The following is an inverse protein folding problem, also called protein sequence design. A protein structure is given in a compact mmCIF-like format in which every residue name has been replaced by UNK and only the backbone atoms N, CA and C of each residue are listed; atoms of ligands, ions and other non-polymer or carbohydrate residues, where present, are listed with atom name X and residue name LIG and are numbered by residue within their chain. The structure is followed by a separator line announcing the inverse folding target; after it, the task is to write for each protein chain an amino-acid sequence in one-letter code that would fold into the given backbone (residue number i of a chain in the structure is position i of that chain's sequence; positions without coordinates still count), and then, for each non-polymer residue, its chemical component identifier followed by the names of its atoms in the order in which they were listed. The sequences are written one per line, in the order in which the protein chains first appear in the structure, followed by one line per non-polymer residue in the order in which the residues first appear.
data_IF_409418565219
#
_entry.id   IF_409418565219
#
_cell.length_a   1.000
_cell.length_b   1.000
_cell.length_c   1.000
_cell.angle_alpha   90.00
_cell.angle_beta   90.00
_cell.angle_gamma   90.00
#
_symmetry.space_group_name_H-M   'P 1'
#
loop_
_entity.id
_entity.type
_entity.pdbx_description
1 polymer ?
#
# COMPACT_ATOMS: atom_id res chain seq x y z
N UNK A 1 -19.12 11.19 -13.89
CA UNK A 1 -18.33 10.58 -12.85
C UNK A 1 -17.10 11.41 -12.79
N UNK A 2 -16.10 11.45 -11.96
CA UNK A 2 -15.13 12.55 -12.11
C UNK A 2 -13.29 11.58 -12.71
N UNK A 3 -12.96 12.04 -13.42
CA UNK A 3 -11.78 11.15 -14.13
C UNK A 3 -10.76 11.43 -12.55
N UNK A 4 -10.00 10.17 -12.49
CA UNK A 4 -8.10 10.93 -11.83
C UNK A 4 -8.22 11.67 -11.37
N UNK A 5 -7.64 12.45 -12.77
CA UNK A 5 -7.39 13.90 -13.42
C UNK A 5 -7.86 14.60 -12.17
N UNK A 6 -8.81 14.77 -13.00
CA UNK A 6 -10.09 15.57 -12.31
C UNK A 6 -10.21 15.59 -10.63
N UNK A 7 -10.04 14.38 -9.85
CA UNK A 7 -10.14 14.29 -8.54
C UNK A 7 -8.89 14.73 -7.87
N UNK A 8 -7.71 14.36 -8.45
CA UNK A 8 -6.15 15.22 -7.96
C UNK A 8 -6.27 16.47 -8.09
N UNK A 9 -7.05 17.26 -9.11
CA UNK A 9 -6.62 18.68 -9.63
C UNK A 9 -7.91 19.33 -8.63
N UNK A 10 -8.81 18.72 -7.79
CA UNK A 10 -10.11 19.51 -7.47
C UNK A 10 -9.51 19.41 -5.80
N UNK A 11 -8.82 18.50 -5.47
CA UNK A 11 -8.01 18.54 -4.20
C UNK A 11 -6.96 19.27 -3.93
N UNK A 12 -6.23 19.72 -4.99
CA UNK A 12 -5.03 20.56 -4.94
C UNK A 12 -5.61 22.09 -5.26
N UNK A 13 -6.55 22.25 -5.89
CA UNK A 13 -6.81 23.80 -5.98
C UNK A 13 -7.95 24.07 -4.92
N UNK A 14 -8.89 23.36 -4.15
CA UNK A 14 -9.36 23.39 -2.83
C UNK A 14 -8.63 24.02 -1.86
N UNK A 15 -7.16 23.27 -1.79
CA UNK A 15 -5.92 23.78 -0.37
C UNK A 15 -5.86 24.89 -1.29
N UNK A 16 -5.24 25.14 -2.48
CA UNK A 16 -4.89 26.28 -2.90
C UNK A 16 -5.43 27.53 -2.86
N UNK A 17 -6.67 27.36 -3.67
CA UNK A 17 -7.58 28.59 -3.37
C UNK A 17 -8.80 28.80 -2.13
N UNK A 18 -9.03 27.73 -1.34
CA UNK A 18 -9.62 28.05 -0.14
C UNK A 18 -9.09 28.45 0.72
N UNK A 19 -8.05 27.51 0.90
CA UNK A 19 -7.05 27.34 2.37
C UNK A 19 -5.45 28.09 2.02
N UNK A 20 -5.21 28.46 0.97
CA UNK A 20 -4.42 29.10 0.69
C UNK A 20 -2.66 28.78 1.35
N UNK A 21 -2.89 26.96 0.61
CA UNK A 21 -1.79 26.26 0.59
C UNK A 21 -0.93 26.57 -0.50
N UNK A 22 0.85 26.30 -0.35
CA UNK A 22 1.17 26.61 -1.35
C UNK A 22 1.28 25.05 -2.22
N UNK A 23 1.05 24.93 -3.39
CA UNK A 23 1.23 24.06 -4.35
C UNK A 23 2.96 23.71 -4.45
N UNK A 24 3.00 22.63 -4.12
CA UNK A 24 4.45 21.91 -3.71
C UNK A 24 4.78 20.59 -4.79
N UNK A 25 5.96 20.41 -5.46
CA UNK A 25 6.27 19.59 -6.28
C UNK A 25 6.25 18.27 -5.23
N UNK A 26 6.08 17.10 -5.45
CA UNK A 26 6.01 15.66 -4.75
C UNK A 26 8.09 15.62 -4.53
N UNK A 27 8.24 15.15 -3.71
CA UNK A 27 9.91 14.87 -3.27
C UNK A 27 9.63 13.44 -3.88
N UNK A 28 11.15 12.93 -4.50
CA UNK A 28 11.84 11.63 -5.22
C UNK A 28 10.91 10.62 -3.79
N UNK A 29 10.76 9.23 -4.72
CA UNK A 29 10.30 8.04 -3.71
C UNK A 29 11.93 7.71 -3.46
N UNK A 30 13.43 8.25 -3.78
CA UNK A 30 14.59 8.00 -3.74
C UNK A 30 14.76 8.73 -2.24
N UNK A 31 14.83 9.29 -0.96
CA UNK A 31 14.79 9.91 0.14
C UNK A 31 16.73 10.26 -0.18
N UNK A 32 17.05 11.12 -0.52
CA UNK A 32 18.34 11.77 -0.21
C UNK A 32 18.60 12.06 0.92
N UNK A 33 18.32 12.80 1.86
CA UNK A 33 18.94 13.39 3.11
C UNK A 33 17.58 12.71 3.99
N UNK A 34 17.45 10.64 4.24
CA UNK A 34 17.14 10.38 4.87
C UNK A 34 17.75 8.77 4.78
N UNK A 35 18.76 8.41 5.50
CA UNK A 35 19.82 7.09 5.48
C UNK A 35 18.79 5.98 5.87
N UNK A 36 18.07 6.05 7.36
CA UNK A 36 17.29 5.06 7.70
C UNK A 36 15.87 5.19 6.85
N UNK A 37 15.11 5.71 5.90
CA UNK A 37 14.35 5.53 5.09
C UNK A 37 14.92 4.84 3.64
N UNK A 38 14.14 3.42 3.70
CA UNK A 38 14.49 2.87 2.27
C UNK A 38 14.12 3.79 1.17
N UNK A 39 12.14 4.16 1.03
CA UNK A 39 11.52 4.92 0.56
C UNK A 39 10.93 5.98 1.11
N UNK A 40 10.64 7.31 0.30
CA UNK A 40 9.44 7.78 0.86
C UNK A 40 7.77 7.07 0.96
N UNK A 41 7.69 7.21 1.68
CA UNK A 41 6.22 6.52 2.73
C UNK A 41 5.54 7.10 2.60
N UNK A 42 5.35 8.08 2.82
CA UNK A 42 4.32 9.24 3.49
C UNK A 42 4.76 10.89 2.83
N UNK A 43 3.35 11.95 2.23
CA UNK A 43 3.71 13.45 1.70
C UNK A 43 4.58 13.94 2.75
N UNK A 44 4.93 13.61 3.89
CA UNK A 44 5.49 14.38 4.86
C UNK A 44 6.80 14.07 5.17
N UNK A 45 7.26 13.12 4.68
CA UNK A 45 8.67 13.01 4.71
C UNK A 45 9.76 14.13 3.94
N UNK A 46 9.00 14.87 3.52
CA UNK A 46 10.19 16.07 2.38
C UNK A 46 9.67 17.10 3.63
N UNK A 47 9.07 17.35 4.60
CA UNK A 47 8.94 18.34 5.60
C UNK A 47 9.65 17.80 7.35
N UNK A 48 10.40 16.87 7.19
CA UNK A 48 10.84 16.18 8.60
C UNK A 48 11.58 17.35 9.24
N UNK A 49 12.59 17.80 8.34
CA UNK A 49 12.96 19.11 8.98
C UNK A 49 12.21 20.39 9.30
N UNK A 50 10.88 20.57 8.80
CA UNK A 50 10.34 21.99 9.38
C UNK A 50 9.58 21.56 10.48
N UNK A 51 9.12 20.28 10.36
CA UNK A 51 8.69 19.44 11.85
C UNK A 51 9.69 19.42 12.89
N UNK A 52 10.47 19.34 12.95
CA UNK A 52 11.74 18.67 14.12
C UNK A 52 11.83 20.72 14.13
N UNK A 53 11.95 21.94 13.62
CA UNK A 53 12.05 23.07 13.81
C UNK A 53 13.59 23.21 13.48
N UNK A 54 14.05 22.39 12.37
CA UNK A 54 15.44 22.54 11.87
C UNK A 54 15.42 23.68 10.76
N UNK A 55 14.51 23.37 9.78
CA UNK A 55 14.04 23.84 8.39
C UNK A 55 13.18 25.15 8.52
N UNK A 56 12.89 25.68 7.49
CA UNK A 56 12.13 27.03 7.45
C UNK A 56 11.82 26.71 5.97
N UNK A 57 10.73 26.75 5.26
CA UNK A 57 9.96 27.40 4.14
C UNK A 57 9.35 28.40 3.98
N UNK A 58 9.56 29.20 2.34
CA UNK A 58 8.83 30.21 2.59
C UNK A 58 7.50 30.59 2.60
N UNK A 59 6.96 29.34 2.81
CA UNK A 59 5.11 29.01 2.92
C UNK A 59 4.54 28.64 4.30
N UNK A 60 3.83 28.88 4.99
CA UNK A 60 3.29 28.31 6.33
C UNK A 60 2.35 26.92 5.89
N UNK A 61 1.97 26.98 5.30
CA UNK A 61 0.90 25.71 4.44
C UNK A 61 1.16 24.98 3.65
N UNK A 62 1.37 23.91 2.89
CA UNK A 62 1.60 23.31 1.37
C UNK A 62 0.44 22.57 1.38
N UNK A 63 0.50 21.89 -0.17
CA UNK A 63 -0.29 20.81 -0.31
C UNK A 63 0.58 20.33 -2.14
N UNK A 64 0.40 18.80 -1.59
CA UNK A 64 0.63 17.99 -3.38
C UNK A 64 -0.08 16.70 -3.45
N UNK A 65 0.44 15.99 -4.41
CA UNK A 65 0.37 14.64 -4.25
C UNK A 65 1.83 14.13 -4.26
N UNK A 66 1.90 12.78 -3.41
CA UNK A 66 3.07 12.63 -2.90
C UNK A 66 3.35 11.02 -3.40
N UNK A 67 4.30 10.86 -4.46
CA UNK A 67 4.62 9.59 -4.85
C UNK A 67 5.16 8.54 -3.33
N UNK A 68 4.61 7.58 -3.14
CA UNK A 68 4.97 6.70 -1.71
C UNK A 68 4.84 5.02 -2.30
N UNK A 69 6.26 4.70 -1.79
CA UNK A 69 6.46 3.47 -1.90
C UNK A 69 6.27 2.99 -0.09
N UNK A 70 5.88 1.60 -0.16
CA UNK A 70 5.84 0.75 0.92
C UNK A 70 5.97 -0.21 0.84
N UNK A 71 6.27 -0.66 0.77
CA UNK A 71 8.05 -2.12 0.44
C UNK A 71 9.28 -2.16 1.07
N UNK A 72 9.08 -1.54 2.37
CA UNK A 72 10.10 -2.07 3.65
C UNK A 72 9.88 -1.13 4.76
N UNK A 73 10.09 -1.70 5.86
CA UNK A 73 10.29 -1.01 7.26
C UNK A 73 9.43 -0.89 7.89
N UNK A 74 8.69 -0.27 8.62
CA UNK A 74 7.74 -0.41 9.34
C UNK A 74 6.29 -0.32 8.55
N UNK A 75 6.13 0.41 7.30
CA UNK A 75 4.92 0.21 6.53
C UNK A 75 5.13 -0.88 4.95
N UNK A 76 4.89 -1.72 5.18
CA UNK A 76 5.53 -2.44 4.03
C UNK A 76 3.91 -3.79 3.49
N UNK A 77 3.62 -3.34 2.33
CA UNK A 77 2.25 -3.68 1.68
C UNK A 77 2.54 -4.55 0.65
N UNK A 78 3.56 -4.59 0.16
CA UNK A 78 3.93 -5.71 -0.71
C UNK A 78 4.00 -6.77 -0.66
N UNK A 79 3.35 -8.06 0.08
CA UNK A 79 2.81 -9.20 0.62
C UNK A 79 1.19 -9.41 0.37
N UNK A 80 0.62 -8.38 0.46
CA UNK A 80 -0.69 -7.80 0.05
C UNK A 80 -1.38 -7.28 -1.31
N UNK A 81 -0.35 -6.92 -1.60
CA UNK A 81 -0.52 -5.87 -3.06
C UNK A 81 -0.80 -7.67 -4.01
N UNK A 82 -1.99 -7.66 -4.75
CA UNK A 82 -2.90 -8.22 -5.52
C UNK A 82 -3.41 -9.33 -5.16
N UNK A 83 -3.57 -9.51 -3.84
CA UNK A 83 -4.06 -10.35 -3.10
C UNK A 83 -5.48 -9.64 -2.63
N UNK A 84 -5.64 -8.50 -1.96
CA UNK A 84 -6.68 -7.88 -2.22
C UNK A 84 -7.21 -6.64 -3.05
N UNK A 85 -7.72 -5.48 -2.94
CA UNK A 85 -8.19 -4.74 -3.59
C UNK A 85 -7.99 -3.29 -3.84
N UNK A 86 -7.02 -3.28 -2.52
CA UNK A 86 -6.57 -1.83 -2.36
C UNK A 86 -5.00 -1.20 -1.83
N UNK A 87 -4.22 -2.31 -1.32
CA UNK A 87 -2.81 -2.21 -0.86
C UNK A 87 -1.93 -2.01 -2.42
N UNK A 88 -1.16 -1.13 -2.60
CA UNK A 88 -0.12 -0.76 -3.38
C UNK A 88 1.39 -1.19 -2.80
N UNK A 89 1.99 -1.14 -3.64
CA UNK A 89 3.34 -1.19 -2.99
C UNK A 89 4.01 0.75 -3.83
N UNK A 90 3.31 0.95 -4.94
CA UNK A 90 3.27 2.29 -5.25
C UNK A 90 1.81 3.06 -5.46
N UNK A 91 2.24 4.23 -4.50
CA UNK A 91 0.65 4.90 -4.42
C UNK A 91 0.82 6.07 -4.50
N UNK A 92 -0.38 7.20 -4.82
CA UNK A 92 0.05 8.44 -4.49
C UNK A 92 -0.79 9.16 -3.11
N UNK A 93 -0.27 9.87 -2.28
CA UNK A 93 -1.01 10.79 -0.81
C UNK A 93 -0.84 11.85 -1.15
N UNK A 94 -2.06 12.18 -1.31
CA UNK A 94 -2.98 13.48 -1.62
C UNK A 94 -2.95 14.36 0.25
N UNK A 95 -1.68 14.89 0.17
CA UNK A 95 -1.82 15.86 1.39
C UNK A 95 -1.52 17.10 1.62
N UNK A 96 -2.12 18.02 3.04
CA UNK A 96 -2.50 19.29 3.29
C UNK A 96 -1.09 19.06 4.66
N UNK A 97 -0.43 20.23 4.98
CA UNK A 97 0.53 20.56 5.56
C UNK A 97 0.43 22.14 6.34
N UNK A 98 0.36 21.94 7.41
CA UNK A 98 0.74 23.21 8.63
C UNK A 98 2.23 23.01 9.49
N UNK A 99 2.31 24.29 8.96
CA UNK A 99 3.73 24.31 9.45
C UNK A 99 3.25 25.28 10.90
N UNK A 100 3.12 25.07 11.92
CA UNK A 100 2.92 25.90 13.07
C UNK A 100 1.78 27.08 12.88
N UNK A 101 0.86 27.01 11.43
CA UNK A 101 0.01 27.45 11.78
C UNK A 101 -1.70 27.14 11.83
N UNK A 102 -2.56 26.31 11.28
CA UNK A 102 -3.69 25.98 11.81
C UNK A 102 -3.99 24.63 12.35
N UNK A 103 -4.59 23.83 13.36
CA UNK A 103 -4.28 22.92 13.50
C UNK A 103 -5.43 21.91 13.27
N UNK A 104 -6.37 21.34 14.10
CA UNK A 104 -7.11 20.36 14.58
C UNK A 104 -8.73 20.69 13.70
N UNK A 105 -8.93 22.10 13.64
CA UNK A 105 -10.55 22.75 13.62
C UNK A 105 -10.34 23.02 12.12
N UNK A 106 -9.62 23.58 11.69
CA UNK A 106 -9.31 23.75 10.20
C UNK A 106 -8.87 22.36 9.42
N UNK A 107 -8.01 21.57 10.07
CA UNK A 107 -7.85 20.55 9.28
C UNK A 107 -9.06 19.73 9.01
N UNK A 108 -9.61 19.94 10.37
CA UNK A 108 -11.37 18.72 10.22
C UNK A 108 -12.16 19.24 9.52
N UNK A 109 -12.06 20.63 9.64
CA UNK A 109 -13.11 21.60 8.67
C UNK A 109 -13.27 21.51 7.24
N UNK A 110 -12.38 21.41 6.78
CA UNK A 110 -11.35 21.84 5.33
C UNK A 110 -11.22 20.04 4.76
N UNK A 111 -11.06 19.20 6.21
CA UNK A 111 -11.27 17.60 5.03
C UNK A 111 -13.22 17.54 4.99
N UNK A 112 -13.70 17.80 6.03
CA UNK A 112 -15.07 17.71 5.43
C UNK A 112 -15.80 18.41 4.48
N UNK A 113 -15.47 19.57 4.36
CA UNK A 113 -15.88 20.32 3.67
C UNK A 113 -15.56 20.08 2.15
N UNK A 114 -14.10 19.10 1.63
CA UNK A 114 -13.93 18.63 0.68
C UNK A 114 -14.49 17.68 0.39
N UNK A 115 -15.02 16.33 1.10
CA UNK A 115 -15.12 15.43 0.91
C UNK A 115 -16.80 15.55 0.67
N UNK A 116 -17.59 16.25 1.54
CA UNK A 116 -19.31 16.50 1.47
C UNK A 116 -19.62 17.43 0.58
N UNK A 117 -18.94 18.55 0.43
CA UNK A 117 -19.25 19.84 -0.04
C UNK A 117 -18.43 20.00 -1.60
N UNK A 118 -17.24 19.29 -1.99
CA UNK A 118 -16.49 19.23 -3.15
C UNK A 118 -16.65 18.10 -4.25
N UNK A 119 -16.34 16.90 -3.52
CA UNK A 119 -16.43 15.38 -3.93
C UNK A 119 -18.14 14.73 -3.06
N UNK A 120 -18.94 15.68 -2.90
CA UNK A 120 -20.44 15.16 -2.73
C UNK A 120 -19.96 13.20 -2.16
N UNK A 121 -19.52 13.31 -1.24
CA UNK A 121 -18.87 11.61 -1.09
C UNK A 121 -20.73 11.96 0.12
N UNK A 122 -21.32 10.58 0.53
CA UNK A 122 -22.24 10.88 0.81
C UNK A 122 -22.11 11.03 2.25
N UNK A 123 -22.51 11.90 3.15
CA UNK A 123 -22.26 12.04 4.86
C UNK A 123 -22.40 11.19 5.78
N UNK A 124 -23.67 10.17 5.36
CA UNK A 124 -24.32 9.32 5.74
C UNK A 124 -23.54 7.72 5.55
N UNK A 125 -22.76 7.92 4.62
CA UNK A 125 -21.16 6.56 4.70
C UNK A 125 -19.80 6.98 5.20
N UNK A 126 -20.09 8.28 6.01
CA UNK A 126 -18.53 8.49 6.81
C UNK A 126 -19.05 8.37 8.29
N UNK A 127 -17.25 7.86 8.35
CA UNK A 127 -17.23 7.46 10.27
C UNK A 127 -15.62 8.33 10.49
N UNK A 128 -15.68 8.62 11.70
CA UNK A 128 -14.29 9.12 11.93
C UNK A 128 -13.77 8.69 13.09
N UNK A 129 -12.51 8.51 13.32
CA UNK A 129 -12.17 8.32 14.44
C UNK A 129 -10.98 9.49 15.35
N UNK A 130 -10.89 9.09 16.24
CA UNK A 130 -10.14 9.99 17.79
C UNK A 130 -9.51 9.38 18.24
N UNK A 131 -7.91 10.00 19.25
CA UNK A 131 -7.35 8.85 19.62
C UNK A 131 -7.80 8.95 21.00
N UNK A 132 -7.88 7.64 21.40
CA UNK A 132 -9.14 7.37 22.94
C UNK A 132 -7.74 7.47 24.30
N UNK A 133 -6.74 7.46 24.02
CA UNK A 133 -5.60 8.09 25.08
C UNK A 133 -4.74 6.68 25.21
N UNK A 134 -3.75 6.72 25.61
CA UNK A 134 -2.87 5.60 26.16
C UNK A 134 -2.26 5.92 27.49
N UNK A 135 -2.46 5.49 28.27
CA UNK A 135 -2.19 5.66 30.09
C UNK A 135 -0.68 5.31 30.15
N UNK A 136 -0.50 3.97 29.39
CA UNK A 136 0.60 3.35 29.39
C UNK A 136 1.66 4.66 29.09
N UNK A 137 1.63 5.53 28.16
CA UNK A 137 2.78 6.49 27.70
C UNK A 137 2.21 7.48 28.20
N UNK A 138 1.28 7.95 29.46
CA UNK A 138 0.99 9.36 29.37
C UNK A 138 0.79 10.21 28.82
N UNK A 139 -0.51 9.26 28.00
CA UNK A 139 -0.75 10.08 26.73
C UNK A 139 -2.93 10.61 27.38
N UNK A 140 -3.18 11.56 27.07
CA UNK A 140 -4.52 11.48 27.55
C UNK A 140 -5.52 11.75 25.89
N UNK A 141 -6.86 11.16 26.01
CA UNK A 141 -7.57 10.87 25.17
C UNK A 141 -7.72 12.80 24.08
N UNK A 142 -7.60 12.17 22.53
CA UNK A 142 -8.18 14.06 22.27
C UNK A 142 -9.52 14.41 21.99
N UNK A 143 -9.90 14.88 23.28
CA UNK A 143 -11.17 14.81 23.30
C UNK A 143 -11.72 16.11 22.43
N UNK A 144 -10.49 17.19 22.00
CA UNK A 144 -11.21 18.14 20.76
C UNK A 144 -11.14 17.80 19.90
N UNK A 145 -10.64 16.73 19.25
CA UNK A 145 -10.94 16.14 18.03
C UNK A 145 -12.34 15.35 17.85
N UNK A 146 -12.64 14.94 18.82
CA UNK A 146 -14.40 14.28 18.76
C UNK A 146 -15.10 15.15 19.06
N UNK A 147 -14.77 16.40 19.75
CA UNK A 147 -15.82 17.17 19.93
C UNK A 147 -16.14 18.43 18.38
N UNK A 148 -14.86 18.23 17.90
CA UNK A 148 -14.67 18.97 16.64
C UNK A 148 -15.70 17.82 15.34
N UNK A 149 -15.68 16.66 15.68
CA UNK A 149 -16.15 15.51 14.88
C UNK A 149 -17.61 15.33 15.15
N UNK A 150 -17.83 15.76 16.34
CA UNK A 150 -19.63 15.35 16.30
C UNK A 150 -19.98 16.90 16.12
N UNK A 151 -19.92 18.10 15.78
CA UNK A 151 -20.76 19.12 14.68
C UNK A 151 -20.93 18.39 13.35
N UNK A 152 -20.12 17.53 12.92
CA UNK A 152 -20.48 17.04 11.34
C UNK A 152 -20.75 15.47 11.18
N UNK A 153 -20.89 14.92 12.57
CA UNK A 153 -21.28 13.45 12.54
C UNK A 153 -21.90 13.20 13.44
N UNK A 154 -22.86 12.19 14.03
CA UNK A 154 -23.69 11.69 14.52
C UNK A 154 -22.62 11.20 15.57
N UNK A 155 -22.78 10.76 17.17
CA UNK A 155 -22.07 10.43 18.07
C UNK A 155 -21.61 9.35 18.07
N UNK A 156 -22.77 8.44 17.89
CA UNK A 156 -22.15 7.01 17.28
C UNK A 156 -21.50 6.72 16.00
N UNK A 157 -20.84 7.80 15.35
CA UNK A 157 -19.74 7.25 14.06
C UNK A 157 -18.81 8.29 14.17
N UNK A 158 -18.39 8.51 15.68
CA UNK A 158 -17.08 9.41 16.09
C UNK A 158 -16.57 8.59 17.22
N UNK A 159 -15.90 7.41 16.76
CA UNK A 159 -15.47 6.32 17.21
C UNK A 159 -13.87 6.78 18.01
N UNK A 160 -13.78 5.83 19.44
CA UNK A 160 -12.45 6.09 19.95
C UNK A 160 -11.25 5.16 19.15
N UNK A 161 -10.11 5.12 18.98
CA UNK A 161 -9.39 4.46 18.32
C UNK A 161 -8.02 4.14 18.96
N UNK A 162 -7.58 3.42 19.56
CA UNK A 162 -6.33 2.93 20.58
C UNK A 162 -4.92 3.47 19.56
N UNK A 163 -3.70 3.32 20.39
CA UNK A 163 -2.67 3.62 19.72
C UNK A 163 -2.04 3.34 18.80
N UNK A 164 -2.40 2.13 18.43
CA UNK A 164 -1.97 1.09 17.32
C UNK A 164 -2.64 2.29 15.73
N UNK A 165 -3.92 2.50 16.06
CA UNK A 165 -4.72 3.28 14.95
C UNK A 165 -4.63 4.62 14.91
N UNK A 166 -4.80 5.52 15.99
CA UNK A 166 -5.13 6.77 15.84
C UNK A 166 -3.55 7.59 16.47
N UNK A 167 -2.70 7.05 16.90
CA UNK A 167 -1.04 7.70 17.19
C UNK A 167 -0.13 7.65 15.98
N UNK A 168 -0.43 8.27 15.34
CA UNK A 168 0.73 8.62 14.08
C UNK A 168 2.41 8.63 14.31
N UNK A 169 3.30 7.60 13.80
CA UNK A 169 4.85 7.98 13.64
C UNK A 169 5.55 7.55 12.71
N UNK A 170 6.34 8.65 11.94
CA UNK A 170 6.58 8.10 10.14
C UNK A 170 7.71 7.11 10.69
N UNK A 171 8.74 6.95 11.53
CA UNK A 171 9.63 5.38 11.87
C UNK A 171 9.60 5.28 13.26
N UNK A 172 10.74 4.82 13.92
CA UNK A 172 10.82 4.64 15.02
C UNK A 172 11.47 5.83 15.68
N UNK A 173 11.64 7.01 15.29
CA UNK A 173 12.37 7.91 15.49
C UNK A 173 11.59 9.16 14.83
N UNK A 174 11.45 10.47 15.33
CA UNK A 174 10.94 11.65 14.65
C UNK A 174 9.24 12.12 14.67
N UNK A 175 8.67 13.26 14.16
CA UNK A 175 7.65 13.83 14.62
C UNK A 175 6.68 12.75 14.35
N UNK A 176 5.44 13.27 15.27
CA UNK A 176 4.50 12.01 15.43
C UNK A 176 3.19 12.71 16.05
N UNK A 177 2.10 12.46 16.59
CA UNK A 177 0.98 12.81 17.53
C UNK A 177 -0.03 12.14 17.45
N UNK A 178 -1.01 12.41 17.93
CA UNK A 178 -2.32 11.70 18.10
C UNK A 178 -3.04 12.10 16.37
N UNK A 179 -4.16 11.09 15.64
CA UNK A 179 -4.29 11.04 14.79
C UNK A 179 -5.68 10.79 14.49
N UNK A 180 -6.72 11.80 13.26
CA UNK A 180 -7.82 11.28 13.66
C UNK A 180 -7.94 10.72 12.06
N UNK A 181 -8.91 9.45 11.86
CA UNK A 181 -9.28 8.86 10.18
C UNK A 181 -10.19 9.59 10.56
N UNK A 182 -10.71 9.39 8.91
CA UNK A 182 -11.75 9.07 8.12
C UNK A 182 -12.36 8.43 7.20
N UNK A 183 -13.01 6.94 7.51
CA UNK A 183 -13.47 5.89 6.88
C UNK A 183 -14.54 5.93 6.04
N UNK A 184 -15.23 5.52 5.55
CA UNK A 184 -16.26 5.29 4.43
C UNK A 184 -16.61 4.02 4.07
N UNK A 185 -18.04 3.64 4.35
CA UNK A 185 -18.79 2.25 4.22
C UNK A 185 -19.23 2.75 2.65
N UNK A 186 -18.68 1.59 1.74
CA UNK A 186 -19.09 1.70 0.47
C UNK A 186 -20.87 0.92 0.59
N UNK A 187 -21.16 0.08 1.26
CA UNK A 187 -22.03 -0.75 1.28
C UNK A 187 -23.87 0.57 1.52
N UNK A 188 -23.56 1.54 2.85
CA UNK A 188 -24.39 2.21 3.03
C UNK A 188 -25.36 1.92 3.56
N UNK A 189 -26.45 2.49 4.05
CA UNK A 189 -27.64 1.78 4.70
C UNK A 189 -27.80 0.99 5.59
N UNK A 190 -26.36 0.87 6.55
CA UNK A 190 -26.21 0.29 7.81
C UNK A 190 -24.98 1.11 8.71
N UNK A 191 -25.18 0.58 9.95
CA UNK A 191 -24.32 0.88 10.92
C UNK A 191 -23.04 0.14 10.73
N UNK A 192 -22.28 0.70 10.38
CA UNK A 192 -20.65 -0.22 9.77
C UNK A 192 -19.50 0.68 10.88
N UNK A 193 -20.06 1.02 12.28
CA UNK A 193 -19.18 1.32 13.50
C UNK A 193 -18.37 -0.09 14.15
N UNK A 194 -18.51 -0.84 14.26
CA UNK A 194 -18.00 -2.23 14.52
C UNK A 194 -16.86 -3.15 13.56
N UNK A 195 -17.22 -2.67 12.51
CA UNK A 195 -16.11 -2.76 10.70
C UNK A 195 -14.99 -0.99 10.86
N UNK A 196 -15.02 -0.53 11.15
CA UNK A 196 -13.63 0.75 11.63
C UNK A 196 -12.92 -0.20 12.03
N UNK A 197 -11.59 -0.09 11.02
CA UNK A 197 -10.35 -0.46 11.27
C UNK A 197 -10.39 -2.24 11.76
N UNK A 198 -11.56 -2.48 11.57
CA UNK A 198 -11.28 -4.26 10.94
C UNK A 198 -10.91 -5.06 10.19
N UNK A 199 -10.13 -4.39 9.11
CA UNK A 199 -9.45 -4.94 8.01
C UNK A 199 -10.93 -5.26 6.86
N UNK A 200 -11.91 -4.47 6.88
CA UNK A 200 -13.00 -4.80 6.38
C UNK A 200 -13.05 -4.08 5.05
N UNK A 201 -12.66 -5.09 3.65
CA UNK A 201 -12.59 -4.11 1.96
C UNK A 201 -13.62 -3.07 2.38
N UNK A 202 -14.78 -3.57 2.38
CA UNK A 202 -15.78 -2.31 2.37
C UNK A 202 -15.99 -1.72 3.00
N UNK A 203 -15.37 -1.65 4.40
CA UNK A 203 -15.05 -0.21 5.03
C UNK A 203 -13.84 0.01 5.29
N UNK A 204 -13.45 1.30 4.59
CA UNK A 204 -12.20 1.85 4.31
C UNK A 204 -11.67 2.83 4.80
N UNK A 205 -10.22 3.42 5.38
CA UNK A 205 -9.79 4.35 5.85
C UNK A 205 -9.65 5.25 4.26
N UNK A 206 -10.17 6.69 4.32
CA UNK A 206 -9.72 7.11 3.12
C UNK A 206 -8.75 8.16 3.06
N UNK A 207 -8.74 8.63 4.63
CA UNK A 207 -7.99 9.74 4.68
C UNK A 207 -7.63 10.28 6.24
N UNK A 208 -6.12 10.29 6.63
CA UNK A 208 -5.60 10.37 7.71
C UNK A 208 -5.27 11.83 8.08
N UNK A 209 -5.83 12.14 9.47
CA UNK A 209 -5.22 13.44 9.77
C UNK A 209 -4.58 13.46 11.10
N UNK A 210 -3.09 13.95 11.25
CA UNK A 210 -2.34 13.65 11.69
C UNK A 210 -2.03 15.29 12.67
N UNK A 211 -2.58 14.96 14.03
CA UNK A 211 -1.74 16.34 14.60
C UNK A 211 -0.39 16.29 14.78
N UNK A 212 0.41 16.78 14.80
CA UNK A 212 1.82 16.53 14.65
C UNK A 212 2.48 17.56 15.93
N UNK A 213 2.30 16.89 17.25
CA UNK A 213 2.97 17.85 18.56
C UNK A 213 3.97 16.97 19.38
N UNK A 214 4.62 16.04 18.75
CA UNK A 214 5.73 15.37 19.87
C UNK A 214 6.65 14.97 18.48
N UNK A 215 7.85 14.44 19.19
CA UNK A 215 8.82 14.19 18.49
C UNK A 215 9.20 12.39 19.37
N UNK A 216 9.48 11.80 18.39
CA UNK A 216 9.73 10.24 19.12
C UNK A 216 11.48 10.25 19.24
N UNK A 217 11.76 9.56 20.87
CA UNK A 217 13.38 9.92 20.59
C UNK A 217 13.65 8.30 20.85
N UNK A 218 15.53 7.87 20.56
CA UNK A 218 15.60 6.86 20.24
C UNK A 218 15.55 6.15 21.76
N UNK A 219 15.29 6.23 22.47
CA UNK A 219 14.55 5.98 23.74
C UNK A 219 13.39 5.95 24.23
N UNK A 220 12.63 6.03 23.02
CA UNK A 220 11.15 5.79 22.54
C UNK A 220 10.57 6.95 23.60
N UNK A 221 11.27 7.82 24.39
CA UNK A 221 10.33 8.95 24.86
C UNK A 221 9.26 9.97 24.08
N UNK A 222 8.49 10.17 24.43
CA UNK A 222 7.95 11.73 23.70
C UNK A 222 8.56 13.05 24.24
N UNK A 223 9.12 13.89 23.42
CA UNK A 223 9.46 15.47 23.48
C UNK A 223 8.35 16.23 22.76
N UNK A 224 7.88 17.50 23.58
CA UNK A 224 6.76 18.19 23.09
C UNK A 224 7.74 19.20 22.02
N UNK A 225 6.81 19.20 20.51
CA UNK A 225 7.55 19.66 19.42
C UNK A 225 7.34 21.31 20.15
N UNK A 226 8.01 22.16 19.65
CA UNK A 226 7.97 23.76 19.81
C UNK A 226 6.67 24.51 18.96
N UNK A 227 6.47 23.43 18.16
CA UNK A 227 5.16 24.21 17.74
C UNK A 227 4.26 23.22 17.36
N UNK A 228 3.15 23.09 16.88
CA UNK A 228 1.49 22.40 16.59
C UNK A 228 1.78 21.82 15.22
N UNK A 229 1.48 21.31 14.30
CA UNK A 229 1.48 20.87 13.10
C UNK A 229 0.22 20.43 12.36
N UNK A 230 0.13 19.82 11.47
CA UNK A 230 -1.07 18.96 10.53
C UNK A 230 0.14 18.51 9.42
N UNK A 231 -0.72 17.50 9.81
CA UNK A 231 -0.41 16.31 8.64
C UNK A 231 -1.14 15.75 8.47
N UNK A 232 -1.85 15.66 6.45
CA UNK A 232 -2.76 14.79 6.50
C UNK A 232 -2.04 14.26 4.89
N UNK A 233 -2.50 12.36 5.51
CA UNK A 233 -2.74 11.87 3.94
C UNK A 233 -3.82 11.02 3.59
N UNK A 234 -4.48 11.15 2.55
CA UNK A 234 -5.23 10.73 1.61
C UNK A 234 -5.17 9.76 0.89
N UNK A 235 -5.08 8.21 0.25
CA UNK A 235 -4.93 7.64 -0.72
C UNK A 235 -5.69 7.82 -1.32
N UNK A 236 -5.00 7.78 -2.53
CA UNK A 236 -5.48 8.92 -3.90
C UNK A 236 -6.65 7.66 -5.04
N UNK A 237 -5.93 6.85 -5.09
CA UNK A 237 -6.43 5.35 -5.54
C UNK A 237 -7.85 4.90 -4.90
N UNK A 238 -7.85 4.77 -3.42
CA UNK A 238 -9.04 4.89 -2.33
C UNK A 238 -10.00 6.00 -2.87
N UNK A 239 -9.68 6.90 -2.76
CA UNK A 239 -10.65 7.92 -3.04
C UNK A 239 -11.14 8.02 -4.63
N UNK A 240 -10.13 8.07 -5.42
CA UNK A 240 -10.92 7.46 -7.03
C UNK A 240 -11.95 6.55 -7.26
N UNK A 241 -11.47 5.56 -6.33
CA UNK A 241 -12.37 4.45 -6.43
C UNK A 241 -13.69 4.60 -5.67
N UNK A 242 -14.10 5.15 -4.48
CA UNK A 242 -14.81 5.81 -3.73
C UNK A 242 -15.77 6.43 -5.03
N UNK A 243 -15.09 7.57 -5.58
CA UNK A 243 -16.00 8.70 -6.43
C UNK A 243 -16.50 8.16 -7.49
N UNK A 244 -15.81 6.90 -8.07
CA UNK A 244 -15.97 6.01 -9.12
C UNK A 244 -16.95 5.04 -8.56
N UNK A 245 -17.49 5.11 -7.36
CA UNK A 245 -18.19 3.98 -6.96
C UNK A 245 -17.52 2.73 -7.79
N UNK A 246 -16.46 2.07 -7.57
CA UNK A 246 -15.87 0.94 -7.95
C UNK A 246 -15.22 0.17 -6.05
N UNK A 247 -15.52 -1.22 -6.50
CA UNK A 247 -15.25 -1.98 -5.05
C UNK A 247 -13.65 -2.18 -5.22
N UNK A 248 -12.39 -2.17 -6.05
CA UNK A 248 -11.77 -1.91 -5.99
C UNK A 248 -10.89 -0.94 -6.52
N UNK A 249 -9.52 -0.75 -6.48
CA UNK A 249 -8.84 0.33 -6.48
C UNK A 249 -8.28 0.03 -8.11
N UNK A 250 -8.11 -1.03 -8.51
CA UNK A 250 -7.67 -1.47 -9.59
C UNK A 250 -9.21 -1.28 -10.51
N UNK A 251 -10.16 -1.14 -10.62
CA UNK A 251 -11.45 -0.97 -11.18
C UNK A 251 -11.44 0.73 -11.83
N UNK A 252 -10.80 1.34 -11.38
CA UNK A 252 -10.67 2.81 -11.65
C UNK A 252 -10.00 3.30 -13.09
N UNK A 253 -10.07 4.17 -13.52
CA UNK A 253 -9.54 4.78 -14.75
C UNK A 253 -7.98 5.36 -14.91
N UNK A 254 -7.52 4.89 -13.45
CA UNK A 254 -6.14 4.97 -13.44
C UNK A 254 -4.85 3.80 -14.14
N UNK A 255 -5.90 2.34 -13.73
CA UNK A 255 -5.66 1.03 -14.27
C UNK A 255 -5.71 0.63 -15.23
N UNK A 256 -6.78 0.98 -16.47
CA UNK A 256 -7.59 0.37 -17.65
C UNK A 256 -6.16 0.66 -18.51
N UNK A 257 -5.30 1.75 -18.79
CA UNK A 257 -4.88 2.03 -19.56
C UNK A 257 -3.41 0.59 -19.46
N UNK A 258 -2.92 0.49 -18.38
CA UNK A 258 -2.07 -0.51 -17.60
C UNK A 258 -2.53 -1.59 -17.96
N UNK A 259 -3.61 -2.12 -17.63
CA UNK A 259 -4.32 -3.42 -17.61
C UNK A 259 -4.47 -3.98 -19.36
N UNK A 260 -5.10 -2.81 -20.02
CA UNK A 260 -5.31 -2.65 -21.49
C UNK A 260 -3.70 -3.03 -21.87
N UNK A 261 -2.67 -2.57 -21.81
CA UNK A 261 -1.43 -2.76 -22.87
C UNK A 261 -0.48 -4.39 -22.04
N UNK A 262 -1.25 -4.72 -21.15
CA UNK A 262 -0.59 -5.90 -20.17
C UNK A 262 -1.22 -6.74 -21.13
N UNK A 263 -2.72 -6.65 -21.42
CA UNK A 263 -3.28 -7.50 -22.12
C UNK A 263 -2.32 -8.12 -23.59
N UNK A 264 -2.56 -6.90 -24.12
CA UNK A 264 -2.32 -6.39 -25.74
C UNK A 264 -0.74 -6.98 -25.69
N UNK A 265 0.13 -6.72 -24.47
CA UNK A 265 1.59 -7.19 -24.52
C UNK A 265 1.92 -8.96 -24.12
N UNK A 266 0.77 -9.20 -23.36
CA UNK A 266 0.88 -10.68 -22.84
C UNK A 266 0.27 -11.78 -23.67
N UNK A 267 -0.99 -11.33 -24.50
CA UNK A 267 -2.03 -12.61 -24.63
C UNK A 267 -2.63 -13.14 -23.88
N UNK A 268 -2.94 -12.33 -22.72
CA UNK A 268 -3.68 -13.48 -21.86
C UNK A 268 -4.99 -13.14 -21.77
N UNK A 269 -5.56 -13.59 -21.41
CA UNK A 269 -7.36 -13.04 -21.33
C UNK A 269 -7.70 -11.41 -20.87
N UNK A 270 -8.54 -11.07 -21.09
CA UNK A 270 -8.83 -9.19 -20.02
C UNK A 270 -8.97 -9.60 -18.91
N UNK A 271 -8.86 -9.06 -18.27
CA UNK A 271 -9.11 -8.42 -16.36
C UNK A 271 -10.47 -8.51 -16.17
N UNK A 272 -10.88 -9.54 -15.44
CA UNK A 272 -12.24 -9.51 -15.08
C UNK A 272 -12.92 -9.15 -13.60
N UNK A 273 -11.73 -8.77 -12.76
CA UNK A 273 -12.03 -8.24 -11.27
C UNK A 273 -11.98 -9.06 -9.85
N UNK A 274 -11.50 -10.30 -10.29
CA UNK A 274 -12.18 -11.18 -9.04
C UNK A 274 -10.75 -11.42 -8.43
N UNK A 275 -10.85 -12.07 -7.03
CA UNK A 275 -9.77 -11.69 -6.08
C UNK A 275 -9.08 -13.39 -5.71
N UNK A 276 -9.78 -14.20 -6.54
CA UNK A 276 -9.56 -15.64 -6.40
C UNK A 276 -9.01 -16.71 -7.54
N UNK A 277 -9.04 -15.22 -8.58
CA UNK A 277 -8.73 -15.86 -9.79
C UNK A 277 -6.94 -14.94 -10.49
N UNK A 278 -6.20 -16.63 -10.33
CA UNK A 278 -4.78 -16.31 -10.45
C UNK A 278 -4.52 -15.35 -11.47
N UNK A 279 -5.04 -15.46 -12.63
CA UNK A 279 -4.90 -14.51 -13.98
C UNK A 279 -5.36 -12.93 -13.52
N UNK A 280 -6.37 -12.85 -12.42
CA UNK A 280 -6.75 -11.07 -12.39
C UNK A 280 -5.96 -10.51 -11.53
N UNK A 281 -5.05 -11.93 -10.10
CA UNK A 281 -3.81 -11.52 -9.19
C UNK A 281 -2.69 -10.88 -10.01
N UNK A 282 -2.55 -11.99 -10.86
CA UNK A 282 -1.33 -11.20 -11.95
C UNK A 282 -1.27 -9.82 -12.36
N UNK A 283 -2.43 -9.52 -13.07
CA UNK A 283 -2.86 -8.51 -13.92
C UNK A 283 -2.58 -7.42 -12.60
N UNK A 284 -3.34 -7.31 -11.38
CA UNK A 284 -2.89 -6.29 -10.08
C UNK A 284 -1.58 -6.11 -9.96
N UNK A 285 -0.76 -7.62 -10.07
CA UNK A 285 0.76 -7.57 -9.42
C UNK A 285 1.14 -6.88 -10.33
N UNK A 286 1.20 -6.91 -11.62
CA UNK A 286 2.55 -6.31 -12.79
C UNK A 286 1.75 -5.20 -13.01
N UNK A 287 0.59 -4.61 -12.90
CA UNK A 287 0.45 -3.27 -13.04
C UNK A 287 0.82 -2.10 -11.85
N UNK A 288 0.87 -2.78 -10.37
CA UNK A 288 0.99 -1.99 -9.79
C UNK A 288 2.87 -1.99 -9.60
N UNK A 289 3.72 -2.83 -10.09
CA UNK A 289 5.15 -3.26 -9.76
C UNK A 289 5.97 -2.40 -10.82
N UNK A 290 4.80 -2.25 -11.86
CA UNK A 290 5.49 -2.00 -13.32
C UNK A 290 5.07 -0.18 -12.60
N UNK A 291 4.44 0.18 -11.71
CA UNK A 291 4.24 2.01 -11.29
C UNK A 291 5.30 2.22 -10.39
N UNK A 292 5.05 1.43 -9.35
CA UNK A 292 6.85 0.94 -8.34
C UNK A 292 7.74 1.62 -9.16
N UNK A 293 8.45 0.52 -10.11
CA UNK A 293 9.67 0.65 -10.91
C UNK A 293 9.94 1.75 -11.31
N UNK A 294 8.70 1.87 -12.30
CA UNK A 294 8.59 2.99 -13.45
C UNK A 294 9.19 4.49 -12.36
N UNK A 295 8.20 4.45 -11.08
CA UNK A 295 8.67 5.91 -10.36
C UNK A 295 10.12 5.56 -9.87
N UNK A 296 10.57 4.37 -9.27
CA UNK A 296 11.72 4.03 -8.25
C UNK A 296 12.91 4.58 -9.47
N UNK A 297 13.03 4.07 -10.72
CA UNK A 297 14.05 3.94 -11.86
C UNK A 297 13.76 5.73 -12.01
N UNK A 298 12.95 6.11 -12.51
CA UNK A 298 12.97 7.56 -13.05
C UNK A 298 13.27 8.46 -11.82
N UNK A 299 13.21 8.25 -10.58
CA UNK A 299 13.77 8.84 -9.11
C UNK A 299 15.07 8.33 -9.06
N UNK A 300 15.92 7.80 -9.85
CA UNK A 300 17.37 7.15 -10.29
C UNK A 300 17.96 5.90 -9.16
N UNK A 301 16.80 5.36 -8.68
CA UNK A 301 16.94 3.86 -8.19
C UNK A 301 17.50 2.97 -9.04
N UNK A 302 17.53 1.73 -8.59
CA UNK A 302 17.84 0.61 -9.61
C UNK A 302 17.85 -0.77 -8.75
N UNK A 303 17.05 -1.79 -9.84
CA UNK A 303 17.46 -3.02 -9.00
C UNK A 303 18.87 -3.58 -8.61
N UNK A 304 19.08 -4.11 -7.76
CA UNK A 304 20.68 -4.77 -7.09
C UNK A 304 20.26 -5.16 -6.02
N UNK A 305 21.75 -5.76 -5.58
CA UNK A 305 21.80 -7.01 -4.52
C UNK A 305 21.61 -6.49 -2.73
N UNK A 306 21.66 -5.12 -2.79
CA UNK A 306 21.97 -4.23 -1.38
C UNK A 306 20.52 -3.62 -0.98
N UNK A 307 20.59 -3.25 -0.14
CA UNK A 307 19.40 -2.35 0.36
C UNK A 307 18.29 -2.28 -0.58
N UNK A 308 17.63 -0.85 -0.71
CA UNK A 308 16.40 -0.28 -1.81
C UNK A 308 16.53 -1.60 -3.39
N UNK A 309 17.52 -0.80 -3.47
CA UNK A 309 18.17 -1.90 -4.92
C UNK A 309 17.81 -3.22 -4.89
N UNK A 310 17.99 -3.75 -3.74
CA UNK A 310 17.48 -4.91 -3.24
C UNK A 310 15.53 -5.74 -3.38
N UNK A 311 15.60 -4.37 -2.62
CA UNK A 311 13.54 -4.30 -2.81
C UNK A 311 13.20 -4.22 -4.21
N UNK A 312 13.42 -3.50 -4.90
CA UNK A 312 13.15 -3.39 -6.13
C UNK A 312 13.40 -4.58 -7.18
N UNK A 313 14.30 -5.07 -7.20
CA UNK A 313 14.93 -6.21 -7.67
C UNK A 313 13.39 -7.75 -7.01
N UNK A 314 13.52 -7.33 -6.19
CA UNK A 314 12.18 -8.26 -5.51
C UNK A 314 10.96 -8.36 -5.94
N UNK A 315 10.76 -6.77 -6.12
CA UNK A 315 9.32 -6.20 -7.18
C UNK A 315 9.68 -6.80 -8.27
N UNK A 316 10.70 -6.27 -9.36
CA UNK A 316 10.83 -6.49 -10.71
C UNK A 316 10.72 -8.30 -10.70
N UNK A 317 11.18 -9.05 -10.30
CA UNK A 317 11.37 -10.74 -10.00
C UNK A 317 10.04 -10.67 -9.55
N UNK A 318 9.39 -10.62 -8.76
CA UNK A 318 7.76 -10.73 -8.61
C UNK A 318 6.51 -10.30 -9.52
N UNK A 319 7.03 -9.14 -10.36
CA UNK A 319 5.80 -9.16 -11.64
C UNK A 319 6.05 -10.45 -12.86
N UNK A 320 8.03 -10.38 -12.80
CA UNK A 320 8.14 -11.49 -13.73
C UNK A 320 7.63 -12.69 -13.50
N UNK A 321 7.78 -13.22 -12.68
CA UNK A 321 7.23 -14.63 -11.94
C UNK A 321 5.90 -14.51 -12.45
N UNK A 322 5.09 -14.05 -11.95
CA UNK A 322 3.68 -14.05 -12.37
C UNK A 322 3.29 -13.44 -13.32
N UNK A 323 4.14 -13.16 -14.38
CA UNK A 323 3.93 -13.47 -15.89
C UNK A 323 3.94 -14.80 -16.48
N UNK A 324 5.24 -15.28 -16.31
CA UNK A 324 5.68 -16.35 -16.29
C UNK A 324 4.50 -17.93 -15.83
N UNK A 325 3.82 -17.84 -14.88
CA UNK A 325 3.28 -18.68 -13.70
C UNK A 325 1.62 -18.49 -14.48
N UNK A 326 1.35 -17.34 -14.66
CA UNK A 326 -0.05 -17.18 -14.34
C UNK A 326 -0.71 -16.66 -15.60
N UNK A 327 0.06 -16.15 -16.71
CA UNK A 327 0.01 -15.23 -17.69
C UNK A 327 0.42 -16.07 -19.27
N UNK A 328 1.43 -16.99 -18.78
CA UNK A 328 2.31 -17.89 -19.73
C UNK A 328 3.47 -17.15 -20.53
N UNK A 329 3.96 -16.18 -19.96
CA UNK A 329 4.76 -14.98 -21.02
C UNK A 329 6.28 -15.83 -20.93
N UNK A 330 6.84 -15.97 -22.15
CA UNK A 330 9.00 -16.13 -21.69
C UNK A 330 9.26 -15.13 -21.86
N UNK A 331 9.37 -14.58 -22.86
CA UNK A 331 9.85 -13.63 -23.24
C UNK A 331 9.75 -12.31 -22.47
N UNK A 332 10.90 -11.04 -22.35
CA UNK A 332 11.02 -10.19 -21.98
C UNK A 332 9.87 -9.10 -22.06
N UNK A 333 8.60 -8.52 -20.91
CA UNK A 333 7.51 -7.92 -21.48
C UNK A 333 7.21 -6.55 -20.59
N UNK A 334 8.15 -6.74 -19.38
CA UNK A 334 7.62 -5.84 -18.06
C UNK A 334 7.67 -4.17 -18.72
N UNK A 335 9.07 -3.92 -19.52
CA UNK A 335 9.68 -3.05 -19.98
C UNK A 335 8.74 -2.27 -21.00
N UNK A 336 7.67 -3.04 -21.66
CA UNK A 336 6.58 -2.84 -22.84
C UNK A 336 5.50 -2.15 -22.14
N UNK A 337 4.92 -3.00 -20.76
CA UNK A 337 4.10 -2.24 -19.99
C UNK A 337 4.50 -0.53 -19.69
N UNK A 338 5.72 -0.33 -19.71
CA UNK A 338 6.03 1.06 -18.70
C UNK A 338 5.03 2.05 -19.41
N UNK A 339 4.91 2.09 -20.57
CA UNK A 339 4.53 3.25 -21.58
C UNK A 339 3.22 3.56 -21.22
N UNK A 340 2.39 2.62 -21.08
CA UNK A 340 1.34 3.02 -19.86
C UNK A 340 1.34 3.51 -18.80
N UNK A 341 2.61 3.64 -17.68
CA UNK A 341 2.57 4.04 -16.44
C UNK A 341 2.65 5.51 -16.85
N UNK A 342 3.71 5.48 -17.83
CA UNK A 342 4.00 7.15 -18.41
C UNK A 342 2.62 8.23 -18.59
N UNK A 343 1.87 7.65 -19.51
CA UNK A 343 1.04 8.07 -19.80
C UNK A 343 -0.19 8.18 -18.92
N UNK A 344 -0.48 7.48 -17.93
CA UNK A 344 -1.16 7.78 -16.57
C UNK A 344 -1.21 8.67 -15.86
N UNK A 345 0.40 8.60 -15.48
CA UNK A 345 0.94 9.46 -14.40
C UNK A 345 2.18 10.13 -14.71
N UNK A 346 2.65 10.36 -15.93
CA UNK A 346 3.75 11.56 -16.63
C UNK A 346 3.31 12.55 -17.07
N UNK A 347 2.31 13.15 -16.60
CA UNK A 347 1.67 14.64 -16.79
C UNK A 347 2.03 15.39 -14.74
N UNK A 348 1.53 14.44 -14.08
CA UNK A 348 1.56 14.90 -12.90
C UNK A 348 3.27 14.38 -12.18
N UNK A 349 3.98 13.55 -12.70
CA UNK A 349 5.31 13.48 -12.72
C UNK A 349 6.07 13.75 -13.69
N UNK A 350 6.15 14.34 -14.20
CA UNK A 350 6.61 14.53 -15.27
C UNK A 350 8.31 13.71 -15.60
N UNK A 351 8.81 13.49 -14.60
CA UNK A 351 10.07 12.88 -14.69
C UNK A 351 10.07 11.37 -15.03
N UNK A 352 9.15 10.63 -14.94
CA UNK A 352 8.64 9.39 -15.41
C UNK A 352 8.34 9.74 -16.66
N UNK A 353 7.65 10.36 -17.42
CA UNK A 353 7.75 10.53 -18.86
C UNK A 353 8.94 11.00 -19.56
N UNK A 354 10.10 11.61 -18.73
CA UNK A 354 11.16 12.19 -19.37
C UNK A 354 12.25 11.08 -19.30
N UNK A 355 12.25 10.52 -18.41
CA UNK A 355 13.12 9.16 -18.05
C UNK A 355 12.73 7.86 -18.47
N UNK A 356 11.71 7.81 -19.23
CA UNK A 356 10.69 6.83 -19.71
C UNK A 356 11.94 5.67 -20.63
N UNK A 357 12.82 6.09 -21.59
CA UNK A 357 13.66 5.04 -22.31
C UNK A 357 14.55 4.47 -21.02
N UNK A 358 15.54 5.12 -20.40
CA UNK A 358 16.32 4.68 -19.37
C UNK A 358 15.62 3.86 -18.48
N UNK A 359 14.18 4.15 -18.05
CA UNK A 359 12.92 2.74 -17.36
C UNK A 359 12.96 1.62 -18.29
N UNK A 360 12.87 2.02 -19.22
CA UNK A 360 12.51 0.28 -20.35
C UNK A 360 13.84 -0.37 -20.66
N UNK A 361 14.77 0.50 -20.76
CA UNK A 361 16.37 -0.42 -20.65
C UNK A 361 16.60 -1.19 -19.47
N UNK A 362 16.91 -0.56 -18.24
CA UNK A 362 17.09 -1.25 -17.00
C UNK A 362 16.02 -2.15 -17.20
N UNK A 363 14.38 -2.53 -16.88
CA UNK A 363 13.77 -3.12 -16.54
C UNK A 363 13.70 -4.46 -17.81
N UNK A 364 14.13 -3.77 -18.88
CA UNK A 364 14.32 -5.26 -20.15
C UNK A 364 15.64 -6.08 -19.62
N UNK A 365 16.81 -5.04 -19.37
CA UNK A 365 17.91 -6.10 -18.52
C UNK A 365 18.34 -6.93 -17.77
N UNK A 366 17.25 -6.28 -16.41
CA UNK A 366 17.28 -7.09 -14.98
C UNK A 366 15.71 -8.19 -15.37
N UNK A 367 14.94 -7.71 -16.07
CA UNK A 367 14.11 -9.09 -16.86
C UNK A 367 14.99 -10.13 -17.72
N UNK A 368 16.00 -9.83 -18.19
CA UNK A 368 16.32 -10.89 -19.25
C UNK A 368 17.36 -11.68 -18.50
N UNK A 369 17.93 -10.97 -17.37
CA UNK A 369 18.66 -11.81 -16.58
C UNK A 369 17.88 -12.67 -15.65
N UNK A 370 16.92 -12.01 -15.22
CA UNK A 370 16.29 -12.92 -14.50
C UNK A 370 16.07 -14.25 -15.34
N UNK A 371 15.42 -14.14 -16.32
CA UNK A 371 14.72 -15.02 -17.22
C UNK A 371 15.49 -16.16 -17.22
N UNK A 372 16.88 -16.25 -17.31
CA UNK A 372 17.66 -17.44 -17.81
C UNK A 372 17.87 -17.78 -16.32
N UNK A 373 17.52 -17.54 -15.08
CA UNK A 373 18.01 -18.11 -14.09
C UNK A 373 16.20 -18.58 -13.42
N UNK A 374 15.11 -18.00 -14.06
CA UNK A 374 13.79 -18.58 -13.11
C UNK A 374 13.23 -19.69 -13.55
N UNK A 375 13.43 -20.09 -15.41
CA UNK A 375 13.27 -21.11 -15.71
C UNK A 375 13.57 -22.40 -15.10
N UNK A 376 15.59 -22.71 -14.73
CA UNK A 376 16.00 -23.68 -14.22
C UNK A 376 15.57 -23.78 -12.55
N UNK A 377 14.98 -22.74 -11.60
CA UNK A 377 14.70 -22.74 -10.77
C UNK A 377 13.21 -22.95 -10.87
N UNK A 378 12.43 -22.87 -11.27
CA UNK A 378 11.19 -23.24 -11.53
C UNK A 378 11.42 -25.15 -11.63
N UNK A 379 12.18 -25.61 -12.51
CA UNK A 379 12.10 -27.23 -12.64
C UNK A 379 12.76 -27.53 -11.42
N UNK A 380 13.49 -27.16 -10.85
CA UNK A 380 14.26 -27.98 -9.75
C UNK A 380 13.47 -27.82 -8.66
N UNK A 381 12.86 -26.65 -8.17
CA UNK A 381 11.86 -26.69 -7.68
C UNK A 381 10.62 -27.62 -7.26
N UNK A 382 10.36 -27.93 -8.85
CA UNK A 382 9.28 -29.20 -9.17
C UNK A 382 9.55 -30.73 -9.00
N UNK A 383 10.94 -30.26 -8.85
CA UNK A 383 11.46 -31.81 -8.98
C UNK A 383 11.67 -32.17 -7.34
N UNK A 384 11.83 -31.16 -6.54
CA UNK A 384 11.91 -30.87 -5.32
C UNK A 384 11.04 -31.06 -4.35
N UNK A 385 9.67 -30.30 -4.76
CA UNK A 385 8.02 -30.87 -4.63
C UNK A 385 7.89 -32.20 -4.40
N UNK A 386 8.44 -33.29 -5.79
CA UNK A 386 7.87 -34.50 -6.42
C UNK A 386 8.48 -35.31 -4.96
N UNK A 387 9.65 -34.74 -5.09
CA UNK A 387 10.69 -35.72 -4.24
C UNK A 387 10.06 -35.70 -2.74
N UNK A 388 10.11 -34.50 -1.91
CA UNK A 388 8.72 -33.96 -1.13
C UNK A 388 7.65 -34.86 -1.08
N UNK A 389 7.13 -35.05 -1.58
CA UNK A 389 5.25 -35.64 -1.96
C UNK A 389 6.01 -37.46 -1.97
N UNK A 390 6.81 -37.69 -2.57
CA UNK A 390 7.07 -39.15 -2.90
C UNK A 390 7.51 -39.75 -1.47
N UNK A 391 8.87 -38.88 -0.60
CA UNK A 391 8.23 -39.33 0.78
C UNK A 391 8.01 -39.28 1.79
N UNK A 392 6.85 -37.97 1.91
CA UNK A 392 5.44 -38.14 2.58
C UNK A 392 4.61 -39.29 2.17
N UNK A 393 4.34 -39.70 1.06
CA UNK A 393 3.64 -40.84 0.32
C UNK A 393 4.01 -42.64 0.68
N UNK A 394 5.83 -42.22 1.26
CA UNK A 394 6.07 -44.01 1.06
C UNK A 394 6.23 -44.26 2.72
N UNK A 395 5.86 -43.21 4.06
CA UNK A 395 5.57 -43.25 5.22
C UNK A 395 4.61 -44.31 5.38
N UNK A 396 3.34 -44.44 4.47
CA UNK A 396 1.84 -45.39 4.85
C UNK A 396 2.02 -46.62 4.80
N UNK A 397 3.39 -47.30 4.39
CA UNK A 397 3.20 -48.91 3.97
C UNK A 397 4.52 -49.33 4.54
N UNK A 398 5.12 -48.87 5.49
CA UNK A 398 5.98 -49.89 6.64
C UNK A 398 5.36 -49.74 7.88
N UNK A 399 4.48 -51.24 8.02
CA UNK A 399 3.59 -51.37 9.04
C UNK A 399 2.94 -52.44 8.81
N UNK A 400 3.21 -53.83 8.37
CA UNK A 400 2.70 -54.83 8.49
C UNK A 400 3.52 -56.24 8.27
N UNK A 401 3.93 -56.41 9.03
CA UNK A 401 5.29 -57.62 9.94
C UNK A 401 5.04 -58.49 9.32
N UNK A 402 6.42 -59.36 8.86
CA UNK A 402 6.52 -60.73 8.91
C UNK A 402 6.09 -61.50 9.23
N UNK A 403 5.13 -62.89 8.75
CA UNK A 403 4.80 -63.72 9.72
C UNK A 403 5.92 -65.03 8.72
N UNK A 404 6.91 -65.10 9.34
CA UNK A 404 7.72 -66.68 8.27
C UNK A 404 6.40 -67.74 8.90
N UNK A 405 6.82 -68.68 7.81
CA UNK A 405 6.32 -70.01 7.93
C UNK A 405 7.34 -71.42 8.27
N UNK A 406 7.17 -71.53 9.85
CA UNK A 406 7.76 -72.75 10.43
C UNK A 406 7.00 -74.00 10.01
N UNK A 407 7.95 -75.29 9.29
CA UNK A 407 7.90 -75.91 8.29
C UNK A 407 6.97 -77.44 8.97
N UNK A 408 6.37 -78.33 8.44
CA UNK A 408 5.98 -79.49 8.53
C UNK A 408 7.13 -80.56 8.77
N UNK A 409 7.16 -81.40 9.92
CA UNK A 409 7.80 -82.79 9.95
C UNK A 409 7.53 -83.35 11.49
N UNK A 410 7.00 -83.90 12.10
CA UNK A 410 6.40 -85.32 11.59
C UNK A 410 5.18 -86.30 12.40
N UNK A 411 4.43 -87.12 11.43
CA UNK A 411 3.89 -88.20 12.25
C UNK A 411 4.30 -88.53 13.99
N UNK A 412 2.80 -89.23 14.47
CA UNK A 412 2.94 -90.29 15.44
C UNK A 412 1.89 -89.53 16.36
N UNK A 413 0.67 -90.09 16.60
CA UNK A 413 -0.11 -91.03 17.08
C UNK A 413 -1.08 -91.36 17.81
N UNK A 414 -2.48 -92.39 17.44
CA UNK A 414 -3.32 -92.60 18.19
C UNK A 414 -4.70 -91.71 19.20
N UNK A 415 -5.69 -91.82 19.07
CA UNK A 415 -6.36 -92.61 19.37
C UNK A 415 -7.69 -92.22 20.71
N UNK A 416 -8.65 -92.38 20.12
CA UNK A 416 -9.72 -92.87 20.89
C UNK A 416 -9.85 -92.25 22.65
N UNK A 417 -10.67 -91.37 22.87
CA UNK A 417 -11.88 -92.04 23.85
C UNK A 417 -13.11 -90.63 23.26
#
# INVERSE_FOLDING_TARGET
MRSAAEIRRDFLDFFVTKAGHALVPSSPVVPLDDPTLLFTNAGMNQFKDVFLGRGSRPYRRAVDTQKCIRAGGKHNDLEDVGRDTYHHTFFEMLGNWSFGDYFKREAIEWAWELLTGVFHVPEDRLYATYFAGDARNGLEPDTEARELWKKHLPASRVLPGLMKDNFWEMGETGPCGPCSEIHFDRIGGRDASDLVNKGDPDVLEIWNLVFIQFNREQDRSLRPLPAKHVDTGMGFERLVSVLQERRSNYDTDLWAPIFSLTHDTTGAREYRGRLDDPIDVAYRVIADHARCLTAAIADGAQPGNEGRNYVLRRILRRAVRMGHQNLGVREPFLWRIVPAVAQTLGEVFPEMRAKLPRVQEIIREEEAAFGRTLERGLALFDEAVARGRARAGGGARAGAGDAAPAGAHGAGGAGSA
#
